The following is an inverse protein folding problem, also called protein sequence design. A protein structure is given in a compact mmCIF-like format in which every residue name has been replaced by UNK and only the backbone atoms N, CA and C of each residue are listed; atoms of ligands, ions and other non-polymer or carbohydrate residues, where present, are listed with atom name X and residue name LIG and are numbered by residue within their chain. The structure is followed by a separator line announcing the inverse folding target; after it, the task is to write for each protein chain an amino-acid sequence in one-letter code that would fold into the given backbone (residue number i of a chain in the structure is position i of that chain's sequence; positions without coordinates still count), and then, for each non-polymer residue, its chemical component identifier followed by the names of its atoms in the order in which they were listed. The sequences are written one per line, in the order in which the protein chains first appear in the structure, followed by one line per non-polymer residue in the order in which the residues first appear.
data_IF_906550810286
#
_entry.id   IF_906550810286
#
_cell.length_a   1.000
_cell.length_b   1.000
_cell.length_c   1.000
_cell.angle_alpha   90.00
_cell.angle_beta   90.00
_cell.angle_gamma   90.00
#
_symmetry.space_group_name_H-M   'P 1'
#
loop_
_entity.id
_entity.type
_entity.pdbx_description
1 polymer ?
#
# COMPACT_ATOMS: atom_id res chain seq x y z
N UNK A 1 -7.09 10.37 5.21
CA UNK A 1 -7.35 11.18 4.23
C UNK A 1 -7.39 10.00 2.65
N UNK A 2 -7.91 10.35 1.58
CA UNK A 2 -7.77 9.68 0.50
C UNK A 2 -7.09 10.54 0.06
N UNK A 3 -6.15 9.94 -1.28
CA UNK A 3 -5.38 10.46 -1.97
C UNK A 3 -4.97 9.42 -3.03
N UNK A 4 -5.04 10.10 -4.50
CA UNK A 4 -4.89 9.76 -5.34
C UNK A 4 -3.24 10.14 -6.34
N UNK A 5 -2.40 9.44 -6.49
CA UNK A 5 -0.86 10.22 -6.95
C UNK A 5 -1.35 10.16 -8.40
N UNK A 6 -0.52 10.66 -9.04
CA UNK A 6 -0.13 10.97 -10.70
C UNK A 6 -0.27 9.88 -11.35
N UNK A 7 0.42 8.49 -10.77
CA UNK A 7 0.37 7.57 -11.24
C UNK A 7 -1.25 6.62 -11.47
N UNK A 8 -2.35 7.02 -10.64
CA UNK A 8 -3.14 6.50 -10.49
C UNK A 8 -3.50 5.95 -9.43
N UNK A 9 -2.31 5.70 -8.89
CA UNK A 9 -2.30 4.70 -7.36
C UNK A 9 -2.92 5.55 -6.37
N UNK A 10 -3.76 4.65 -5.41
CA UNK A 10 -4.57 5.49 -4.31
C UNK A 10 -3.77 4.66 -2.82
N UNK A 11 -3.91 5.86 -1.97
CA UNK A 11 -4.12 5.31 -0.73
C UNK A 11 -4.44 5.91 0.29
N UNK A 12 -5.14 5.80 1.32
CA UNK A 12 -5.50 6.31 2.55
C UNK A 12 -4.99 6.54 3.62
N UNK A 13 -4.54 7.74 3.59
CA UNK A 13 -3.17 8.78 4.93
C UNK A 13 -4.36 7.99 6.06
N UNK A 14 -4.05 7.29 7.27
CA UNK A 14 -4.79 7.01 8.50
C UNK A 14 -3.96 7.87 9.29
N UNK A 15 -2.62 8.09 9.28
CA UNK A 15 -1.99 8.99 10.54
C UNK A 15 -0.27 9.08 9.80
N UNK A 16 -0.07 10.93 9.76
CA UNK A 16 0.77 10.98 9.59
C UNK A 16 2.06 11.15 10.56
N UNK A 17 3.16 10.82 9.67
CA UNK A 17 4.76 10.49 10.78
C UNK A 17 5.04 11.89 11.06
N UNK A 18 5.99 12.39 12.28
CA UNK A 18 6.39 13.29 12.56
C UNK A 18 7.74 13.44 12.72
N UNK A 19 8.37 12.26 12.83
CA UNK A 19 9.54 11.86 13.28
C UNK A 19 11.02 11.62 12.17
N UNK A 20 11.99 11.54 12.29
CA UNK A 20 13.32 11.16 11.67
C UNK A 20 13.03 11.81 9.92
N UNK A 21 13.68 11.08 9.18
CA UNK A 21 13.60 11.43 8.04
C UNK A 21 12.74 10.94 6.91
N UNK A 22 12.64 11.76 5.86
CA UNK A 22 11.35 11.25 5.33
C UNK A 22 11.78 10.15 4.07
N UNK A 23 11.08 9.78 3.68
CA UNK A 23 11.10 8.02 2.96
C UNK A 23 11.59 8.72 1.13
N UNK A 24 12.35 7.82 0.70
CA UNK A 24 12.65 8.20 -0.66
C UNK A 24 12.76 7.04 -1.39
N UNK A 25 12.41 6.99 -2.84
CA UNK A 25 13.29 6.01 -3.74
C UNK A 25 14.57 5.42 -3.33
N UNK A 26 14.96 4.10 -2.95
CA UNK A 26 15.97 3.73 -2.61
C UNK A 26 16.27 3.60 -1.13
N UNK A 27 15.67 3.93 -0.41
CA UNK A 27 15.85 3.76 0.91
C UNK A 27 15.41 2.49 1.52
N UNK A 28 15.94 2.23 2.30
CA UNK A 28 15.45 0.84 3.26
C UNK A 28 14.55 1.28 4.14
N UNK A 29 13.65 0.41 4.15
CA UNK A 29 12.74 0.90 5.68
C UNK A 29 12.45 -0.23 6.30
N UNK A 30 12.19 0.09 7.41
CA UNK A 30 11.65 -1.08 8.89
C UNK A 30 10.12 -0.53 9.02
N UNK A 31 9.16 -1.65 8.44
CA UNK A 31 8.02 -1.25 8.66
C UNK A 31 6.75 -2.79 9.45
N UNK A 32 5.83 -2.53 9.97
CA UNK A 32 4.66 -3.57 10.08
C UNK A 32 3.78 -3.19 9.09
N UNK A 33 3.34 -4.33 8.77
CA UNK A 33 1.74 -3.92 7.42
C UNK A 33 1.19 -5.26 7.83
N UNK A 34 -0.47 -4.93 7.34
CA UNK A 34 -1.42 -6.06 6.72
C UNK A 34 -2.03 -5.86 5.35
N UNK A 35 -2.07 -6.84 4.92
CA UNK A 35 -3.02 -7.43 4.03
C UNK A 35 -3.94 -8.13 4.02
N UNK A 36 -4.64 -7.12 3.27
CA UNK A 36 -6.48 -7.88 3.30
C UNK A 36 -6.48 -7.77 2.33
N UNK A 37 -7.93 -8.44 1.25
CA UNK A 37 -9.19 -8.84 0.26
C UNK A 37 -9.40 -7.84 0.57
N UNK A 38 -10.67 -7.01 -0.37
CA UNK A 38 -11.44 -6.35 0.18
C UNK A 38 -12.67 -7.56 -0.31
N UNK A 39 -13.80 -6.77 0.79
CA UNK A 39 -14.91 -7.51 1.07
C UNK A 39 -15.89 -7.57 -0.40
N UNK A 40 -16.18 -8.72 -0.73
CA UNK A 40 -17.49 -8.96 -1.71
C UNK A 40 -18.63 -7.78 -1.95
N UNK A 41 -17.99 -6.66 -3.20
CA UNK A 41 -19.00 -5.65 -3.51
C UNK A 41 -18.72 -4.48 -3.03
N UNK A 42 -17.24 -4.26 -1.96
CA UNK A 42 -16.46 -3.12 -1.32
C UNK A 42 -15.04 -2.30 -2.16
N UNK A 43 -15.73 -1.54 -2.75
CA UNK A 43 -15.31 -0.09 -3.26
C UNK A 43 -14.26 0.68 -2.36
N UNK A 44 -12.87 0.60 -2.85
CA UNK A 44 -11.68 0.93 -2.01
C UNK A 44 -12.34 2.57 -2.07
N UNK A 45 -12.74 3.50 -3.02
CA UNK A 45 -12.88 5.05 -3.15
C UNK A 45 -14.06 5.14 -2.60
N UNK A 46 -15.54 4.45 -2.59
CA UNK A 46 -16.54 4.91 -2.44
C UNK A 46 -17.37 4.01 -1.17
N UNK A 47 -16.34 2.80 -0.82
CA UNK A 47 -17.37 1.89 -0.03
C UNK A 47 -16.52 1.86 1.31
N UNK A 48 -16.82 1.78 2.53
CA UNK A 48 -17.19 1.82 3.97
C UNK A 48 -17.92 0.28 4.30
N UNK A 49 -18.52 -0.32 3.45
CA UNK A 49 -19.55 -1.63 3.04
C UNK A 49 -18.62 -2.58 2.94
N UNK A 50 -18.10 -2.91 4.36
CA UNK A 50 -17.97 -4.60 4.13
C UNK A 50 -16.00 -4.38 5.13
N UNK A 51 -15.91 -5.37 6.09
CA UNK A 51 -15.15 -5.16 6.58
C UNK A 51 -13.47 -5.59 5.49
N UNK A 52 -12.50 -5.35 5.34
CA UNK A 52 -11.49 -5.69 4.96
C UNK A 52 -11.19 -7.03 5.95
N UNK A 53 -10.96 -8.05 4.40
CA UNK A 53 -11.50 -9.82 5.13
C UNK A 53 -9.05 -9.70 5.33
N UNK A 54 -8.91 -10.20 6.55
CA UNK A 54 -7.27 -10.59 6.46
C UNK A 54 -6.83 -11.27 5.67
N UNK A 55 -5.96 -11.25 5.00
CA UNK A 55 -4.70 -12.48 4.25
C UNK A 55 -4.04 -12.67 5.21
N UNK A 56 -2.89 -11.65 5.82
CA UNK A 56 -1.69 -11.37 6.65
C UNK A 56 -1.20 -10.63 7.39
N UNK A 57 -0.50 -10.80 8.09
CA UNK A 57 0.40 -9.63 8.49
C UNK A 57 1.37 -9.93 9.09
N UNK A 58 2.18 -8.54 9.61
CA UNK A 58 3.83 -8.81 9.71
C UNK A 58 3.99 -7.68 11.38
N UNK A 59 3.90 -8.01 12.46
CA UNK A 59 4.40 -7.14 13.48
C UNK A 59 3.09 -7.04 14.38
N UNK A 60 2.16 -7.92 14.39
CA UNK A 60 0.59 -7.54 15.05
C UNK A 60 0.04 -9.05 16.10
N UNK A 61 0.55 -9.79 15.39
CA UNK A 61 0.29 -11.50 16.08
C UNK A 61 -0.60 -11.58 15.22
N UNK A 62 -1.10 -11.19 14.44
CA UNK A 62 -2.41 -11.82 13.79
C UNK A 62 -1.82 -13.49 13.17
N UNK A 63 -3.34 -14.28 13.61
CA UNK A 63 -3.30 -15.51 13.42
C UNK A 63 -2.32 -16.63 14.19
N UNK A 64 -1.98 -16.59 15.49
CA UNK A 64 -0.80 -16.88 16.43
C UNK A 64 0.19 -16.61 16.14
N UNK A 65 0.38 -15.91 14.98
CA UNK A 65 2.20 -15.59 15.24
C UNK A 65 2.76 -15.18 16.45
N UNK A 66 3.91 -15.26 16.76
CA UNK A 66 4.66 -14.78 17.78
C UNK A 66 5.47 -13.36 17.32
N UNK A 67 5.03 -12.39 16.52
CA UNK A 67 5.88 -11.47 15.60
C UNK A 67 5.29 -9.93 16.44
N UNK A 68 4.67 -10.21 17.60
CA UNK A 68 4.19 -8.65 18.01
C UNK A 68 5.64 -8.00 18.25
N UNK A 69 5.39 -6.54 17.57
CA UNK A 69 6.70 -5.79 17.69
C UNK A 69 7.75 -5.88 16.64
N UNK A 70 7.87 -7.25 15.59
CA UNK A 70 9.21 -6.86 14.98
C UNK A 70 8.67 -6.05 13.33
N UNK A 71 9.67 -6.04 12.80
CA UNK A 71 9.49 -5.41 11.50
C UNK A 71 10.03 -5.77 10.42
N UNK A 72 9.28 -5.80 9.28
CA UNK A 72 9.46 -6.42 7.77
C UNK A 72 10.62 -5.52 7.50
N UNK A 73 12.02 -5.28 6.93
CA UNK A 73 12.77 -4.87 6.09
C UNK A 73 13.03 -4.58 4.80
N UNK A 74 12.65 -3.93 3.85
CA UNK A 74 12.44 -4.35 1.98
C UNK A 74 13.21 -2.95 2.01
N UNK A 75 13.60 -2.68 0.87
CA UNK A 75 14.82 -1.29 -0.09
C UNK A 75 13.24 -1.38 -0.95
N UNK A 76 13.41 -0.01 -0.82
CA UNK A 76 11.99 0.38 -2.04
C UNK A 76 12.62 0.68 -3.14
N UNK A 77 11.36 0.34 -3.93
CA UNK A 77 11.78 0.06 -5.67
C UNK A 77 12.81 -1.00 -5.86
N UNK A 78 12.80 -2.00 -5.09
CA UNK A 78 13.28 -3.70 -5.31
C UNK A 78 11.94 -4.51 -5.24
N UNK A 79 12.20 -6.41 -5.47
CA UNK A 79 10.89 -6.97 -5.39
C UNK A 79 10.75 -7.55 -3.72
N UNK A 80 11.25 -6.85 -2.83
CA UNK A 80 10.87 -7.17 -1.44
C UNK A 80 10.07 -6.17 -1.38
N UNK A 81 8.96 -5.99 -1.72
CA UNK A 81 7.58 -5.45 -1.56
C UNK A 81 7.04 -4.72 -3.01
N UNK A 82 5.69 -5.01 -3.03
CA UNK A 82 5.10 -4.37 -4.31
C UNK A 82 5.22 -3.22 -4.69
N UNK A 83 5.62 -3.57 -6.13
CA UNK A 83 5.71 -1.90 -6.59
C UNK A 83 4.82 -0.39 -6.03
N UNK A 84 3.46 -0.77 -5.79
CA UNK A 84 2.63 0.13 -5.76
C UNK A 84 2.83 0.47 -3.96
N UNK A 85 3.06 -0.36 -3.57
CA UNK A 85 3.12 -0.05 -1.89
C UNK A 85 4.49 0.91 -1.51
N UNK A 86 5.80 0.52 -2.45
CA UNK A 86 6.88 0.90 -2.69
C UNK A 86 6.96 2.54 -2.89
N UNK A 87 6.08 3.05 -4.25
CA UNK A 87 5.68 4.09 -4.41
C UNK A 87 4.64 4.65 -3.10
N UNK A 88 3.98 4.56 -2.93
CA UNK A 88 3.01 5.01 -1.73
C UNK A 88 3.90 5.09 -0.57
N UNK A 89 4.78 4.34 -0.61
CA UNK A 89 5.48 4.87 1.35
C UNK A 89 6.24 6.30 1.09
N UNK A 90 6.89 6.49 -0.18
CA UNK A 90 7.53 7.82 -0.65
C UNK A 90 6.79 8.99 0.13
N UNK A 91 7.73 9.76 0.60
CA UNK A 91 7.01 11.02 1.79
C UNK A 91 7.02 10.36 2.69
N UNK A 92 6.55 9.23 3.11
CA UNK A 92 6.60 9.03 4.47
C UNK A 92 7.41 8.79 5.56
N UNK A 93 7.15 9.47 7.26
CA UNK A 93 8.27 9.38 8.26
C UNK A 93 7.76 8.55 9.05
N UNK A 94 8.66 8.15 10.00
CA UNK A 94 8.38 7.13 11.81
C UNK A 94 6.78 7.06 12.02
N UNK A 95 6.37 6.25 12.67
CA UNK A 95 4.56 6.94 13.02
C UNK A 95 3.96 6.77 11.70
N UNK A 96 4.21 6.98 10.52
CA UNK A 96 3.33 7.33 9.39
C UNK A 96 2.56 5.97 9.19
N UNK A 97 1.35 6.17 8.80
CA UNK A 97 0.23 4.83 8.51
C UNK A 97 -0.07 5.00 7.31
N UNK A 98 -0.13 4.50 6.33
CA UNK A 98 -1.02 4.21 4.93
C UNK A 98 -1.90 2.91 4.55
N UNK A 99 -3.46 3.05 4.05
CA UNK A 99 -4.10 1.98 3.44
C UNK A 99 -3.70 2.10 2.28
N UNK A 100 -2.54 1.36 1.37
CA UNK A 100 -2.71 1.35 -0.30
C UNK A 100 -3.37 0.56 -0.47
N UNK A 101 -3.92 0.24 -2.19
CA UNK A 101 -4.51 0.14 -2.72
C UNK A 101 -3.43 -0.78 -3.85
N UNK A 102 -3.97 -1.47 -3.94
CA UNK A 102 -2.58 -2.62 -4.78
C UNK A 102 -3.05 -3.58 -6.00
N UNK A 103 -2.88 -2.92 -7.06
CA UNK A 103 -3.50 -3.50 -8.30
C UNK A 103 -2.79 -4.78 -8.69
N UNK A 104 -3.03 -5.66 -9.18
CA UNK A 104 -2.70 -7.11 -9.58
C UNK A 104 -1.34 -6.61 -10.07
N UNK A 105 -1.20 -5.92 -11.08
CA UNK A 105 0.29 -5.75 -12.10
C UNK A 105 1.03 -4.88 -11.40
N UNK A 106 0.49 -4.44 -10.14
CA UNK A 106 2.47 -3.76 -9.10
C UNK A 106 2.07 -3.98 -7.98
N UNK A 107 1.58 -5.51 -7.66
CA UNK A 107 1.04 -6.74 -6.47
C UNK A 107 2.04 -7.62 -6.33
N UNK A 108 1.55 -9.30 -5.97
CA UNK A 108 2.16 -10.47 -5.90
C UNK A 108 1.86 -11.38 -6.94
N UNK A 109 1.29 -10.62 -8.12
CA UNK A 109 1.32 -11.88 -9.53
C UNK A 109 2.69 -12.47 -10.10
N UNK A 110 3.85 -11.36 -9.40
CA UNK A 110 5.35 -12.09 -9.27
C UNK A 110 5.46 -12.06 -8.87
N UNK A 111 5.60 -13.54 -8.58
CA UNK A 111 5.81 -14.83 -7.50
C UNK A 111 7.69 -13.97 -6.91
N UNK A 112 7.90 -13.36 -7.38
CA UNK A 112 9.27 -12.92 -7.00
C UNK A 112 9.01 -11.65 -5.94
N UNK A 113 7.90 -11.14 -5.79
CA UNK A 113 7.57 -9.93 -5.11
C UNK A 113 7.18 -10.18 -3.74
N UNK A 114 7.93 -9.80 -2.49
CA UNK A 114 7.97 -9.93 -1.34
C UNK A 114 6.73 -8.95 -0.63
N UNK A 115 6.17 -8.47 0.37
CA UNK A 115 6.52 -9.74 1.19
C UNK A 115 5.85 -11.08 1.38
N UNK A 116 6.29 -12.46 1.18
CA UNK A 116 5.11 -13.28 1.80
C UNK A 116 4.65 -14.04 3.02
N UNK A 117 4.26 -14.16 2.85
CA UNK A 117 3.30 -14.86 4.40
C UNK A 117 4.10 -16.11 4.64
N UNK A 118 4.40 -15.95 5.71
CA UNK A 118 5.20 -16.76 6.80
C UNK A 118 3.96 -18.30 6.76
N UNK A 119 3.53 -18.53 7.11
CA UNK A 119 2.22 -19.34 7.55
C UNK A 119 1.81 -20.25 5.91
N UNK A 120 1.71 -21.52 6.21
CA UNK A 120 0.87 -22.12 4.44
C UNK A 120 -0.48 -21.86 4.33
N UNK A 121 -0.95 -21.69 5.49
CA UNK A 121 -2.77 -21.21 5.04
C UNK A 121 -2.43 -20.06 5.15
N UNK A 122 -1.70 -18.54 5.03
CA UNK A 122 -1.55 -17.21 4.47
C UNK A 122 -1.14 -17.50 3.32
N UNK A 123 -0.02 -18.31 2.73
CA UNK A 123 0.66 -18.50 1.51
C UNK A 123 -0.82 -18.75 0.62
N UNK A 124 -1.47 -19.69 1.33
CA UNK A 124 -2.40 -20.43 0.27
C UNK A 124 -3.34 -19.02 -0.12
N UNK A 125 -4.11 -18.17 0.63
CA UNK A 125 -4.97 -17.37 0.99
C UNK A 125 -4.58 -16.34 -0.43
N UNK A 126 -2.97 -15.70 -0.07
CA UNK A 126 -2.35 -15.19 -1.28
C UNK A 126 -2.44 -15.26 -2.49
N UNK A 127 -1.87 -17.03 -2.58
CA UNK A 127 -2.71 -17.51 -3.98
C UNK A 127 -3.65 -17.02 -4.70
N UNK A 128 -4.63 -17.47 -3.83
CA UNK A 128 -6.13 -17.39 -4.46
C UNK A 128 -6.50 -16.08 -4.66
N UNK A 129 -5.96 -14.81 -4.00
CA UNK A 129 -6.52 -13.74 -4.38
C UNK A 129 -5.46 -12.59 -4.96
N UNK A 130 -4.17 -12.92 -5.19
CA UNK A 130 -3.31 -12.40 -5.84
C UNK A 130 -3.42 -11.58 -7.39
N UNK A 131 -4.01 -11.77 -7.93
CA UNK A 131 -4.78 -11.47 -9.46
C UNK A 131 -6.07 -10.37 -9.42
N UNK A 132 -6.52 -10.65 -7.60
CA UNK A 132 -7.52 -9.29 -7.13
C UNK A 132 -6.50 -8.28 -7.11
N UNK A 133 -7.36 -6.70 -6.95
CA UNK A 133 -6.89 -5.86 -5.98
C UNK A 133 -6.52 -5.95 -4.65
N UNK A 134 -5.57 -6.07 -4.26
CA UNK A 134 -5.97 -6.47 -2.56
C UNK A 134 -5.31 -4.57 -1.49
N UNK A 135 -5.36 -5.14 -0.19
CA UNK A 135 -4.95 -3.63 0.72
C UNK A 135 -3.93 -4.00 1.34
N UNK A 136 -2.86 -3.16 1.16
CA UNK A 136 -1.75 -3.13 2.11
C UNK A 136 -1.63 -1.66 2.99
N UNK A 137 -1.60 -2.11 4.56
CA UNK A 137 -1.77 -1.27 5.60
C UNK A 137 -0.19 -1.54 6.26
N UNK A 138 0.33 0.02 5.98
CA UNK A 138 1.76 -0.33 6.36
C UNK A 138 1.94 0.81 7.50
N UNK A 139 2.58 0.63 8.68
CA UNK A 139 3.14 1.67 9.50
C UNK A 139 4.27 2.16 9.72
N UNK A 140 4.91 2.85 9.01
CA UNK A 140 6.94 3.33 9.26
C UNK A 140 7.27 3.25 10.77
N UNK A 141 8.45 2.27 11.25
CA UNK A 141 8.94 1.97 12.12
C UNK A 141 9.89 3.25 11.89
N UNK A 142 10.81 2.64 10.84
CA UNK A 142 12.62 3.57 10.85
C UNK A 142 12.59 3.75 9.55
N UNK A 143 13.44 4.41 9.29
CA UNK A 143 14.09 5.01 8.03
C UNK A 143 15.87 4.80 7.74
N UNK A 144 15.96 4.41 7.10
CA UNK A 144 17.60 3.94 7.02
C UNK A 144 18.09 4.44 5.22
N UNK A 145 18.18 6.08 5.16
CA UNK A 145 18.83 6.53 4.00
C UNK A 145 19.94 5.78 3.24
N UNK A 146 19.66 4.95 2.09
CA UNK A 146 20.12 4.67 1.56
C UNK A 146 21.06 5.75 0.27
N UNK A 147 22.06 5.83 0.83
CA UNK A 147 23.41 5.98 0.16
C UNK A 147 23.04 7.43 -0.87
N UNK A 148 22.32 8.28 0.04
CA UNK A 148 22.14 9.41 0.07
C UNK A 148 23.50 10.26 0.36
N UNK A 149 24.17 11.42 -0.58
CA UNK A 149 24.63 12.05 -0.21
C UNK A 149 23.47 13.22 0.31
N UNK A 150 23.55 13.59 1.39
CA UNK A 150 23.24 14.34 2.64
C UNK A 150 23.12 15.81 1.71
N UNK A 151 22.10 16.13 0.82
CA UNK A 151 22.18 17.64 0.71
C UNK A 151 22.43 18.14 1.80
N UNK A 152 23.24 19.71 1.87
CA UNK A 152 23.50 20.37 2.85
C UNK A 152 21.94 20.91 2.70
N UNK A 153 20.88 21.27 3.82
CA UNK A 153 19.93 21.76 4.29
C UNK A 153 19.52 23.16 3.36
N UNK A 154 20.53 23.34 2.16
CA UNK A 154 20.57 25.20 2.04
C UNK A 154 20.00 25.29 -0.13
N UNK A 155 19.95 23.96 -0.17
CA UNK A 155 20.26 24.47 -1.63
C UNK A 155 18.92 23.75 -2.71
N UNK A 156 17.73 24.06 -2.59
CA UNK A 156 16.60 23.79 -3.32
C UNK A 156 16.54 25.35 -4.37
N UNK A 157 17.04 25.55 -5.63
CA UNK A 157 15.46 26.15 -6.82
C UNK A 157 14.44 25.66 -6.83
N UNK A 158 13.54 26.39 -6.51
CA UNK A 158 12.60 25.90 -7.20
C UNK A 158 12.00 26.00 -8.62
N UNK A 159 10.90 24.91 -8.90
CA UNK A 159 10.10 25.37 -10.20
C UNK A 159 10.50 24.38 -11.63
N UNK A 160 9.90 23.40 -12.02
CA UNK A 160 8.70 23.64 -13.32
C UNK A 160 8.03 22.26 -13.78
N UNK A 161 7.30 21.93 -13.65
CA UNK A 161 6.10 21.67 -14.43
C UNK A 161 5.93 20.55 -14.71
N UNK A 162 5.08 20.04 -14.55
CA UNK A 162 4.54 18.55 -14.39
C UNK A 162 3.10 18.17 -15.05
N UNK A 163 3.11 19.19 -16.34
CA UNK A 163 1.38 18.59 -17.39
C UNK A 163 1.78 17.70 -18.20
N UNK A 164 0.51 17.03 -17.74
CA UNK A 164 0.17 16.00 -19.12
C UNK A 164 1.01 14.27 -19.08
N UNK A 165 0.78 13.52 -17.96
CA UNK A 165 0.75 12.23 -18.06
C UNK A 165 -0.11 11.15 -18.12
N UNK A 166 -1.45 10.92 -18.76
CA UNK A 166 -2.16 9.37 -18.40
C UNK A 166 -1.58 8.54 -17.31
N UNK A 167 -2.92 8.55 -15.96
CA UNK A 167 -2.47 7.79 -15.11
C UNK A 167 -2.06 6.60 -15.52
N UNK A 168 -0.60 5.92 -15.07
CA UNK A 168 -0.34 4.29 -15.47
C UNK A 168 -1.26 3.01 -15.21
N UNK A 169 -2.11 4.27 -13.96
CA UNK A 169 -4.15 3.07 -13.46
C UNK A 169 -5.05 3.59 -13.01
N UNK A 170 -5.94 3.28 -14.18
CA UNK A 170 -7.68 3.63 -13.86
C UNK A 170 -8.18 2.71 -13.33
N UNK A 171 -8.93 3.02 -11.86
CA UNK A 171 -9.84 1.76 -11.23
C UNK A 171 -10.40 1.54 -12.36
N UNK A 172 -11.27 -0.01 -12.32
CA UNK A 172 -12.78 -0.09 -12.95
C UNK A 172 -13.84 0.64 -12.06
N UNK A 173 -14.91 1.13 -13.35
CA UNK A 173 -15.84 1.82 -13.27
C UNK A 173 -16.71 0.87 -12.19
N UNK A 174 -17.27 1.42 -11.17
CA UNK A 174 -18.14 0.73 -10.35
C UNK A 174 -19.17 0.07 -11.36
N UNK A 175 -19.92 -1.23 -10.84
CA UNK A 175 -20.30 -1.99 -11.26
C UNK A 175 -21.86 -1.36 -11.78
N UNK A 176 -22.57 -0.84 -12.97
CA UNK A 176 -23.82 -0.20 -13.05
C UNK A 176 -24.90 -1.00 -12.64
N UNK A 177 -24.92 -1.32 -11.69
CA UNK A 177 -26.69 -1.67 -11.17
C UNK A 177 -27.89 -0.93 -11.76
N UNK A 178 -28.76 -1.29 -13.20
CA UNK A 178 -29.93 -0.93 -13.13
C UNK A 178 -30.51 -0.45 -11.69
N UNK A 179 -30.81 0.62 -11.42
CA UNK A 179 -32.07 0.83 -10.35
C UNK A 179 -33.21 0.36 -11.05
N UNK A 180 -34.15 -0.96 -10.69
CA UNK A 180 -34.95 -1.68 -11.23
C UNK A 180 -35.99 -0.85 -9.85
N UNK A 181 -36.42 0.21 -9.98
CA UNK A 181 -37.61 1.13 -9.36
C UNK A 181 -38.71 0.06 -9.53
N UNK A 182 -38.59 -0.98 -8.20
CA UNK A 182 -40.13 -2.02 -8.26
C UNK A 182 -41.08 -0.76 -7.59
N UNK A 183 -41.91 -0.38 -8.53
CA UNK A 183 -43.17 -0.06 -8.11
C UNK A 183 -43.85 -1.12 -8.31
N UNK A 184 -44.21 -1.46 -6.67
CA UNK A 184 -45.64 -2.38 -6.87
C UNK A 184 -46.82 -1.49 -6.79
N UNK A 185 -47.52 -1.69 -7.79
CA UNK A 185 -49.14 -1.28 -8.19
C UNK A 185 -49.85 -2.18 -6.75
#
# INVERSE_FOLDING_TARGET
ELVTMPSGLQYREISTGTKGPVVQKGDVVEFTYIVYRLSSGAYFKYSSGGRPVLLYSYGYGNEGQNDVGDTWRATLNTKDLPLAASAAMVGMRRGGRRRILIPPQFGWTDNAVGPKPQTFGAYRRLEQHKDEPLLFEVEVARVLPGGREVPDEEALPEDTNTNNVEPLYKLPAPPTQPFVSTTSS
#
